data_IF_939256566417
#
_entry.id   IF_939256566417
#
_cell.length_a   1.000
_cell.length_b   1.000
_cell.length_c   1.000
_cell.angle_alpha   90.00
_cell.angle_beta   90.00
_cell.angle_gamma   90.00
#
_symmetry.space_group_name_H-M   'P 1'
#
loop_
_entity.id
_entity.type
_entity.pdbx_description
1 polymer ?
#
# COMPACT_ATOMS: atom_id res chain seq x y z
N UNK A 1 -32.11 3.89 -10.06
CA UNK A 1 -30.97 3.55 -10.04
C UNK A 1 -29.81 5.01 -10.13
N UNK A 2 -29.40 6.18 -9.13
CA UNK A 2 -28.69 6.92 -9.47
C UNK A 2 -27.47 6.52 -10.21
N UNK A 3 -26.61 7.46 -11.32
CA UNK A 3 -25.44 7.02 -11.43
C UNK A 3 -24.33 6.58 -10.71
N UNK A 4 -24.30 7.68 -9.30
CA UNK A 4 -23.78 7.47 -8.44
C UNK A 4 -23.66 6.98 -7.62
N UNK A 5 -24.75 5.80 -7.27
CA UNK A 5 -24.70 4.56 -6.49
C UNK A 5 -24.61 3.72 -7.57
N UNK A 6 -24.82 3.33 -8.78
CA UNK A 6 -24.14 2.32 -9.69
C UNK A 6 -22.84 2.38 -9.58
N UNK A 7 -22.16 3.77 -9.93
CA UNK A 7 -20.73 3.69 -10.08
C UNK A 7 -20.00 3.31 -8.32
N UNK A 8 -20.72 3.58 -6.72
CA UNK A 8 -20.39 2.72 -6.36
C UNK A 8 -20.21 1.31 -5.85
N UNK A 9 -21.59 0.90 -6.55
CA UNK A 9 -21.84 -0.39 -6.28
C UNK A 9 -20.42 -0.82 -7.45
N UNK A 10 -20.24 -0.71 -8.30
CA UNK A 10 -19.75 -1.18 -9.96
C UNK A 10 -17.95 -1.43 -8.81
N UNK A 11 -17.91 -0.24 -7.97
CA UNK A 11 -16.57 -0.40 -7.46
C UNK A 11 -15.93 -1.30 -6.79
N UNK A 12 -17.05 -1.05 -5.73
CA UNK A 12 -16.83 -2.20 -4.28
C UNK A 12 -16.84 -3.57 -4.88
N UNK A 13 -17.60 -3.88 -5.87
CA UNK A 13 -17.32 -5.05 -6.56
C UNK A 13 -16.10 -5.16 -7.45
N UNK A 14 -16.09 -4.73 -7.98
CA UNK A 14 -14.32 -4.27 -8.51
C UNK A 14 -13.17 -5.02 -7.41
N UNK A 15 -13.66 -3.95 -6.61
CA UNK A 15 -12.29 -3.89 -5.53
C UNK A 15 -12.36 -5.28 -4.67
N UNK A 16 -13.33 -6.18 -4.54
CA UNK A 16 -13.49 -7.75 -4.03
C UNK A 16 -12.95 -8.29 -5.08
N UNK A 17 -13.25 -8.45 -6.10
CA UNK A 17 -12.61 -8.82 -7.15
C UNK A 17 -10.96 -8.80 -7.65
N UNK A 18 -10.23 -7.65 -7.63
CA UNK A 18 -8.93 -7.64 -7.76
C UNK A 18 -8.35 -7.74 -6.59
N UNK A 19 -9.21 -7.93 -5.12
CA UNK A 19 -8.27 -8.05 -3.81
C UNK A 19 -8.33 -9.72 -3.97
N UNK A 20 -9.22 -10.48 -4.32
CA UNK A 20 -8.61 -12.13 -4.67
C UNK A 20 -8.40 -12.60 -5.85
N UNK A 21 -8.32 -11.58 -6.74
CA UNK A 21 -7.01 -11.95 -7.71
C UNK A 21 -5.61 -11.64 -7.76
N UNK A 22 -5.35 -10.62 -6.80
CA UNK A 22 -4.07 -10.41 -6.13
C UNK A 22 -3.52 -11.42 -4.41
N UNK A 23 -4.66 -11.20 -4.32
CA UNK A 23 -4.40 -12.61 -3.00
C UNK A 23 -4.15 -14.13 -3.63
N UNK A 24 -4.99 -14.53 -5.03
CA UNK A 24 -4.47 -15.66 -5.60
C UNK A 24 -3.17 -15.74 -6.30
N UNK A 25 -2.47 -14.47 -6.76
CA UNK A 25 -1.36 -14.25 -7.60
C UNK A 25 -0.22 -14.37 -5.83
N UNK A 26 -0.57 -13.55 -4.76
CA UNK A 26 0.47 -14.21 -4.03
C UNK A 26 0.35 -15.29 -3.22
N UNK A 27 -0.50 -16.41 -3.33
CA UNK A 27 -0.78 -17.85 -3.25
C UNK A 27 -0.17 -18.77 -3.87
N UNK A 28 -0.10 -17.74 -5.11
CA UNK A 28 0.71 -19.24 -6.17
C UNK A 28 1.96 -18.92 -5.91
N UNK A 29 2.96 -18.10 -5.18
CA UNK A 29 4.64 -17.99 -5.08
C UNK A 29 4.74 -19.12 -4.15
N UNK A 30 3.70 -19.11 -2.94
CA UNK A 30 3.90 -20.42 -2.06
C UNK A 30 4.48 -19.61 -0.67
N UNK A 31 4.93 -20.78 0.50
CA UNK A 31 5.44 -20.10 1.51
C UNK A 31 6.71 -19.90 1.50
N UNK A 32 7.32 -20.72 0.02
CA UNK A 32 9.28 -20.72 0.13
C UNK A 32 10.03 -21.32 1.15
N UNK A 33 8.97 -22.39 1.23
CA UNK A 33 9.74 -23.82 1.82
C UNK A 33 10.85 -24.66 0.37
N UNK A 34 12.12 -23.88 0.64
CA UNK A 34 12.88 -24.33 -0.45
C UNK A 34 13.46 -25.42 -0.05
N UNK A 35 13.10 -25.89 1.27
CA UNK A 35 14.22 -27.03 1.69
C UNK A 35 15.21 -26.44 2.67
N UNK A 36 16.02 -27.78 3.14
CA UNK A 36 16.43 -27.51 4.59
C UNK A 36 18.10 -25.99 4.43
N UNK A 37 18.22 -26.04 2.96
CA UNK A 37 19.38 -25.04 2.96
C UNK A 37 18.73 -24.50 2.06
N UNK A 38 19.31 -22.52 1.77
CA UNK A 38 19.10 -21.86 0.87
C UNK A 38 20.92 -21.42 0.20
N UNK A 39 21.05 -21.55 -0.57
CA UNK A 39 22.48 -20.70 -1.34
C UNK A 39 22.00 -18.93 -1.34
N UNK A 40 22.61 -18.27 -0.67
CA UNK A 40 22.00 -16.68 -0.72
C UNK A 40 23.60 -15.81 -0.81
N UNK A 41 23.44 -14.97 -2.04
CA UNK A 41 25.12 -14.42 -1.87
C UNK A 41 26.33 -15.51 -1.46
N UNK A 42 26.28 -16.51 -1.83
CA UNK A 42 27.28 -17.38 -1.60
C UNK A 42 27.32 -17.66 -0.23
N UNK A 43 26.57 -17.34 1.04
CA UNK A 43 26.30 -18.14 1.78
C UNK A 43 25.35 -19.06 1.89
N UNK A 44 25.76 -20.34 2.76
CA UNK A 44 23.97 -20.95 3.43
C UNK A 44 23.29 -20.04 4.32
N UNK A 45 22.22 -20.17 3.57
CA UNK A 45 21.15 -19.55 5.02
C UNK A 45 20.33 -20.73 5.11
N UNK A 46 19.79 -20.73 6.23
CA UNK A 46 18.56 -21.54 6.99
C UNK A 46 17.06 -21.06 7.11
N UNK A 47 16.43 -21.48 6.76
CA UNK A 47 14.85 -21.29 7.16
C UNK A 47 14.67 -20.98 8.13
N UNK A 48 13.71 -20.18 8.83
CA UNK A 48 12.85 -20.42 10.07
C UNK A 48 12.24 -21.98 10.67
N UNK A 49 12.29 -21.79 11.33
CA UNK A 49 11.61 -22.84 12.27
C UNK A 49 9.89 -22.84 11.43
N UNK A 50 9.23 -21.54 11.70
CA UNK A 50 7.67 -21.57 11.57
C UNK A 50 7.65 -20.24 10.91
N UNK A 51 6.95 -19.85 9.41
CA UNK A 51 6.32 -19.15 8.84
C UNK A 51 6.11 -17.82 9.67
N UNK A 52 6.50 -16.69 8.80
CA UNK A 52 6.51 -16.05 9.48
C UNK A 52 5.47 -14.65 8.50
N UNK A 53 4.00 -14.18 9.38
CA UNK A 53 2.88 -13.91 9.13
C UNK A 53 3.60 -12.68 8.60
N UNK A 54 3.37 -12.06 7.06
CA UNK A 54 3.20 -10.16 7.14
C UNK A 54 2.18 -9.58 6.45
N UNK A 55 1.70 -8.67 6.71
CA UNK A 55 0.41 -7.97 5.75
C UNK A 55 1.06 -6.89 4.76
N UNK A 56 0.13 -7.23 3.43
CA UNK A 56 0.91 -6.26 2.58
C UNK A 56 -0.34 -5.09 2.60
N UNK A 57 -0.29 -4.25 2.28
CA UNK A 57 -1.23 -3.40 1.80
C UNK A 57 -1.52 -2.88 0.42
N UNK A 58 -2.40 -3.22 -0.27
CA UNK A 58 -2.24 -3.06 -1.44
C UNK A 58 -3.40 -2.06 -1.74
N UNK A 59 -3.52 -0.89 -3.01
CA UNK A 59 -4.53 -0.69 -3.10
C UNK A 59 -5.89 -1.09 -3.16
N UNK A 60 -5.83 -2.56 -3.25
CA UNK A 60 -7.24 -2.84 -3.04
C UNK A 60 -7.78 -4.09 -1.99
N UNK A 61 -6.59 -3.34 -0.87
CA UNK A 61 -6.89 -4.02 0.82
C UNK A 61 -5.97 -4.76 1.08
N UNK A 62 -5.68 -5.16 2.18
CA UNK A 62 -4.41 -5.67 3.29
C UNK A 62 -4.74 -7.46 2.36
N UNK A 63 -3.42 -7.82 2.33
CA UNK A 63 -2.85 -9.53 1.42
C UNK A 63 -2.04 -9.97 2.65
N UNK A 64 -2.57 -10.96 2.77
CA UNK A 64 -1.68 -11.71 4.01
C UNK A 64 -0.73 -12.55 3.42
N UNK A 65 0.28 -12.81 3.98
CA UNK A 65 1.55 -13.52 3.24
C UNK A 65 2.73 -14.20 4.35
N UNK A 66 2.64 -15.31 4.11
CA UNK A 66 3.12 -16.63 5.28
C UNK A 66 4.05 -16.79 4.36
N UNK A 67 5.40 -16.24 4.98
CA UNK A 67 6.28 -16.86 4.43
C UNK A 67 7.71 -17.36 5.58
N UNK A 68 8.45 -18.51 5.09
CA UNK A 68 9.78 -18.49 5.29
C UNK A 68 10.63 -17.42 5.52
N UNK A 69 11.23 -17.09 6.73
CA UNK A 69 12.57 -16.18 6.54
C UNK A 69 14.07 -17.01 6.50
N UNK A 70 15.05 -16.43 5.88
CA UNK A 70 16.11 -16.96 6.42
C UNK A 70 17.36 -16.02 6.80
N UNK A 71 17.76 -16.37 7.61
CA UNK A 71 18.58 -15.34 8.05
C UNK A 71 20.17 -15.94 8.34
N UNK A 72 21.38 -15.57 8.34
CA UNK A 72 22.74 -16.26 8.59
C UNK A 72 23.13 -16.02 9.91
N UNK A 73 22.58 -16.11 10.51
CA UNK A 73 22.70 -17.08 12.42
C UNK A 73 21.80 -15.70 13.06
N UNK A 74 21.67 -15.60 14.62
CA UNK A 74 21.35 -15.06 15.10
C UNK A 74 21.45 -13.19 15.21
N UNK A 75 22.06 -13.03 14.93
CA UNK A 75 22.63 -11.29 14.66
C UNK A 75 22.99 -10.38 13.38
N UNK A 76 22.72 -11.51 12.01
CA UNK A 76 22.65 -10.17 11.25
C UNK A 76 21.52 -9.67 10.46
N UNK A 77 22.02 -8.49 9.83
CA UNK A 77 20.98 -7.60 10.02
C UNK A 77 19.36 -7.47 9.20
N UNK A 78 19.33 -8.53 8.26
CA UNK A 78 17.99 -8.61 7.14
C UNK A 78 17.69 -9.97 6.96
N UNK A 79 16.86 -10.20 6.95
CA UNK A 79 16.41 -12.34 7.21
C UNK A 79 15.53 -11.91 5.32
N UNK A 80 16.43 -12.32 4.36
CA UNK A 80 16.08 -12.78 3.02
C UNK A 80 14.59 -13.87 3.38
N UNK A 81 13.84 -13.72 2.65
CA UNK A 81 12.36 -14.33 2.22
C UNK A 81 12.56 -14.69 1.23
N UNK A 82 12.61 -16.10 0.06
CA UNK A 82 12.62 -16.82 -0.79
C UNK A 82 10.77 -15.68 -1.92
N UNK A 83 9.85 -15.68 -0.84
CA UNK A 83 8.74 -15.49 -1.41
C UNK A 83 8.50 -13.87 -1.38
N UNK A 84 9.28 -13.43 -0.45
CA UNK A 84 9.67 -11.76 -0.83
C UNK A 84 10.39 -11.06 -1.90
N UNK A 85 11.27 -12.22 -2.42
CA UNK A 85 12.43 -12.11 -3.75
C UNK A 85 11.21 -12.61 -5.01
N UNK A 86 10.89 -13.67 -5.02
CA UNK A 86 10.06 -13.92 -6.29
C UNK A 86 8.91 -12.78 -6.27
N UNK A 87 8.04 -12.27 -5.57
CA UNK A 87 6.71 -11.24 -5.58
C UNK A 87 7.69 -10.19 -6.12
N UNK A 88 8.84 -9.47 -5.53
CA UNK A 88 9.64 -8.18 -5.71
C UNK A 88 9.29 -7.50 -4.89
N UNK A 89 8.98 -8.11 -3.45
CA UNK A 89 8.79 -7.28 -2.35
C UNK A 89 9.42 -6.27 -1.85
N UNK A 90 9.52 -5.16 -1.43
CA UNK A 90 10.22 -4.27 -0.64
C UNK A 90 9.80 -4.71 1.08
N UNK A 91 10.56 -3.79 1.57
CA UNK A 91 11.04 -4.42 2.83
C UNK A 91 9.59 -3.54 3.74
N UNK A 92 8.55 -2.47 3.33
CA UNK A 92 7.24 -1.89 3.91
C UNK A 92 6.67 -2.63 3.57
N UNK A 93 5.23 -2.08 4.77
CA UNK A 93 4.42 -2.97 4.15
C UNK A 93 2.68 -2.66 2.82
N UNK A 94 3.64 -1.18 2.75
CA UNK A 94 2.47 -0.76 1.70
C UNK A 94 3.13 -0.52 0.17
N UNK A 95 1.83 -0.84 -0.66
CA UNK A 95 2.43 -0.90 -2.20
C UNK A 95 2.91 0.42 -2.36
N UNK A 96 3.87 0.28 -3.74
CA UNK A 96 4.57 1.67 -4.09
C UNK A 96 3.03 2.19 -4.90
N UNK A 97 2.32 1.57 -5.31
CA UNK A 97 1.23 1.94 -6.18
C UNK A 97 0.00 2.94 -5.23
N UNK A 98 0.24 2.69 -4.19
CA UNK A 98 -0.44 3.35 -2.65
C UNK A 98 -0.14 4.31 -2.36
N UNK A 99 1.43 4.31 -2.22
CA UNK A 99 2.42 5.53 -1.62
C UNK A 99 2.25 6.60 -2.95
N UNK A 100 2.47 5.84 -3.65
CA UNK A 100 2.30 6.93 -5.39
C UNK A 100 0.83 7.86 -5.09
N UNK A 101 -0.36 7.12 -4.87
CA UNK A 101 -1.84 7.64 -4.95
C UNK A 101 -2.13 8.52 -3.70
N UNK A 102 -1.09 8.20 -2.77
CA UNK A 102 -1.07 8.84 -1.48
C UNK A 102 -0.47 10.16 -1.73
N UNK A 103 -0.06 10.34 -2.15
CA UNK A 103 1.64 11.39 -2.83
C UNK A 103 0.66 12.37 -3.73
N UNK A 104 0.20 11.73 -4.98
CA UNK A 104 -0.91 13.03 -5.84
C UNK A 104 -1.96 13.25 -5.20
N UNK A 105 -2.62 12.04 -4.05
CA UNK A 105 -3.70 12.81 -2.97
C UNK A 105 -3.84 14.26 -2.06
N UNK A 106 -2.40 14.12 -1.94
CA UNK A 106 -1.51 14.97 -0.71
C UNK A 106 -1.44 16.36 -1.46
N UNK A 107 -0.85 15.88 -2.57
CA UNK A 107 -0.25 17.10 -3.63
C UNK A 107 -2.08 17.73 -3.93
N UNK A 108 -2.29 17.17 -4.59
CA UNK A 108 -3.75 17.92 -5.02
C UNK A 108 -4.58 18.65 -3.70
N UNK A 109 -4.83 18.21 -2.58
CA UNK A 109 -5.39 18.58 -1.63
C UNK A 109 -4.32 20.16 -1.14
N UNK A 110 -3.26 19.88 -1.21
CA UNK A 110 -2.03 21.12 -1.01
C UNK A 110 -2.28 22.20 -1.78
N UNK A 111 -2.60 21.96 -2.90
CA UNK A 111 -2.81 22.75 -4.03
C UNK A 111 -4.56 23.35 -3.87
N UNK A 112 -5.12 22.63 -3.66
CA UNK A 112 -6.62 23.22 -3.28
C UNK A 112 -6.39 24.13 -1.98
N UNK A 113 -6.38 23.94 -0.92
CA UNK A 113 -6.18 24.76 -0.28
C UNK A 113 -5.15 25.81 -0.28
N UNK A 114 -3.94 25.89 -0.81
CA UNK A 114 -3.40 27.28 -1.34
C UNK A 114 -4.50 28.23 -2.21
N UNK A 115 -4.96 27.62 -3.18
CA UNK A 115 -5.73 28.06 -4.27
C UNK A 115 -7.00 29.16 -2.85
N UNK A 116 -7.55 28.08 -2.16
CA UNK A 116 -8.56 28.46 -1.46
C UNK A 116 -7.77 29.85 0.03
N UNK A 117 -6.93 30.03 0.02
CA UNK A 117 -5.89 30.73 0.86
C UNK A 117 -5.63 32.12 0.01
N UNK A 118 -5.34 31.49 -1.32
CA UNK A 118 -4.89 33.17 -1.93
C UNK A 118 -6.31 33.43 -2.43
N UNK A 119 -7.44 32.68 -2.49
CA UNK A 119 -8.60 33.66 -2.68
C UNK A 119 -9.11 33.94 -1.51
N UNK A 120 -9.36 33.63 -0.65
CA UNK A 120 -9.29 34.36 0.80
C UNK A 120 -8.54 35.74 1.08
N UNK A 121 -6.84 35.58 0.81
CA UNK A 121 -6.25 36.69 0.70
C UNK A 121 -6.74 37.78 -0.68
N UNK A 122 -6.74 37.32 -1.62
CA UNK A 122 -7.23 37.95 -2.39
C UNK A 122 -8.74 38.44 -2.85
N UNK A 123 -9.39 38.90 -1.95
CA UNK A 123 -10.86 38.86 -2.27
C UNK A 123 -11.15 40.50 -2.04
N UNK A 124 -11.58 40.66 -3.49
CA UNK A 124 -11.33 41.86 -3.48
C UNK A 124 -12.71 42.63 -2.57
N UNK A 125 -12.65 43.72 -2.05
CA UNK A 125 -13.50 44.46 -0.88
C UNK A 125 -14.85 44.29 -1.62
N UNK A 126 -15.46 44.37 -2.72
CA UNK A 126 -16.69 44.55 -2.87
C UNK A 126 -17.60 43.25 -2.65
N UNK A 127 -16.72 41.77 -2.56
CA UNK A 127 -17.93 40.64 -2.37
C UNK A 127 -17.89 40.00 -0.84
N UNK A 128 -17.54 40.82 0.20
CA UNK A 128 -17.64 40.38 1.42
C UNK A 128 -18.82 40.63 1.86
N UNK A 129 -20.45 41.56 1.51
CA UNK A 129 -21.21 41.75 1.84
C UNK A 129 -22.46 40.58 2.18
N UNK A 130 -22.16 39.55 1.61
CA UNK A 130 -23.19 38.42 1.46
C UNK A 130 -22.87 37.32 1.80
N UNK A 131 -21.67 36.77 2.09
CA UNK A 131 -21.57 35.83 2.50
C UNK A 131 -21.02 36.05 4.08
N UNK A 132 -21.68 35.33 5.52
CA UNK A 132 -21.32 35.49 6.77
C UNK A 132 -20.17 34.62 7.24
N UNK A 133 -19.20 34.19 6.46
CA UNK A 133 -17.75 33.39 5.89
C UNK A 133 -16.61 34.04 6.90
N UNK A 134 -16.46 35.13 7.42
CA UNK A 134 -15.48 35.76 8.10
C UNK A 134 -15.75 35.56 9.05
N UNK A 135 -15.45 34.79 10.17
CA UNK A 135 -15.31 35.06 11.37
C UNK A 135 -14.45 35.58 11.93
N UNK A 136 -14.47 36.84 13.36
CA UNK A 136 -13.10 37.52 13.50
C UNK A 136 -11.87 36.70 13.29
#
# INVERSE_FOLDING_TARGET
MRIDQAEREIYARMLEVSHAVLSGFVAGAGDGDDGPSVEVDGETVHPSEEPHRRIYRSIFGEVEVDRYVCAAGPKKKIPYSPVDARLGMHRGEYSYVLEDWLERLYAATRVSELLLNDRAANCPPRYCEHLSLCSR
#
